data_IF_829426758489
#
_entry.id   IF_829426758489
#
_cell.length_a   1.000
_cell.length_b   1.000
_cell.length_c   1.000
_cell.angle_alpha   90.00
_cell.angle_beta   90.00
_cell.angle_gamma   90.00
#
_symmetry.space_group_name_H-M   'P 1'
#
loop_
_entity.id
_entity.type
_entity.pdbx_description
1 polymer ?
#
# COMPACT_ATOMS: atom_id res chain seq x y z
N UNK A 1 1.70 8.04 -25.19
CA UNK A 1 1.29 6.74 -25.36
C UNK A 1 1.70 5.52 -24.14
N UNK A 2 0.97 4.90 -23.87
CA UNK A 2 0.96 3.80 -22.54
C UNK A 2 1.66 2.69 -22.86
N UNK A 3 2.87 2.86 -22.61
CA UNK A 3 3.14 1.48 -22.93
C UNK A 3 2.97 0.55 -21.55
N UNK A 4 2.46 -0.50 -22.29
CA UNK A 4 2.29 -1.50 -20.60
C UNK A 4 3.55 -1.93 -20.55
N UNK A 5 3.86 -2.28 -18.88
CA UNK A 5 5.12 -2.41 -18.80
C UNK A 5 4.97 -4.21 -18.63
N UNK A 6 6.35 -4.47 -19.36
CA UNK A 6 6.15 -6.10 -19.40
C UNK A 6 7.19 -6.45 -18.38
N UNK A 7 6.98 -7.40 -18.07
CA UNK A 7 7.37 -8.24 -16.96
C UNK A 7 8.02 -9.76 -17.54
N UNK A 8 9.30 -9.87 -17.28
CA UNK A 8 10.16 -10.74 -17.74
C UNK A 8 10.62 -11.95 -16.34
N UNK A 9 10.33 -13.21 -16.38
CA UNK A 9 11.25 -14.12 -16.07
C UNK A 9 12.60 -14.00 -16.45
N UNK A 10 13.59 -13.85 -15.92
CA UNK A 10 15.09 -14.61 -16.03
C UNK A 10 16.07 -15.02 -15.10
N UNK A 11 16.94 -15.12 -15.60
CA UNK A 11 17.92 -16.23 -14.75
C UNK A 11 19.59 -15.51 -14.71
N UNK A 12 20.04 -15.60 -14.39
CA UNK A 12 21.49 -15.26 -13.96
C UNK A 12 22.08 -16.00 -13.43
N UNK A 13 23.38 -16.41 -13.38
CA UNK A 13 24.73 -17.37 -13.01
C UNK A 13 24.37 -16.39 -11.01
N UNK A 14 25.05 -17.79 -10.55
CA UNK A 14 24.71 -17.43 -9.01
C UNK A 14 26.22 -18.39 -8.29
N UNK A 15 26.62 -17.89 -7.07
CA UNK A 15 27.55 -18.64 -6.62
C UNK A 15 27.21 -20.47 -6.47
N UNK A 16 28.46 -21.17 -7.05
CA UNK A 16 28.34 -22.68 -6.48
C UNK A 16 27.51 -23.36 -7.67
N UNK A 17 27.70 -22.44 -8.90
CA UNK A 17 26.72 -23.78 -10.33
C UNK A 17 25.45 -23.65 -9.99
N UNK A 18 25.04 -22.39 -9.59
CA UNK A 18 24.12 -22.30 -9.40
C UNK A 18 22.74 -20.88 -10.62
N UNK A 19 21.65 -21.24 -10.90
CA UNK A 19 20.86 -19.63 -10.94
C UNK A 19 20.39 -19.17 -9.74
N UNK A 20 20.32 -17.13 -10.27
CA UNK A 20 19.64 -16.88 -9.49
C UNK A 20 18.29 -16.40 -10.37
N UNK A 21 17.19 -16.25 -9.80
CA UNK A 21 15.81 -15.87 -10.59
C UNK A 21 15.54 -14.56 -10.30
N UNK A 22 14.92 -13.65 -10.92
CA UNK A 22 14.78 -12.65 -10.96
C UNK A 22 13.91 -11.96 -12.32
N UNK A 23 13.07 -10.85 -11.62
CA UNK A 23 12.12 -10.34 -12.91
C UNK A 23 12.54 -8.73 -13.67
N UNK A 24 12.65 -8.98 -14.63
CA UNK A 24 12.91 -7.49 -15.65
C UNK A 24 11.86 -7.21 -16.04
N UNK A 25 11.71 -5.66 -16.07
CA UNK A 25 10.96 -4.70 -15.96
C UNK A 25 11.48 -3.83 -17.35
N UNK A 26 10.11 -3.92 -18.35
CA UNK A 26 10.49 -2.91 -19.49
C UNK A 26 9.28 -2.33 -20.01
N UNK A 27 9.16 -0.89 -19.49
CA UNK A 27 10.21 0.16 -19.32
C UNK A 27 10.36 -0.06 -17.48
N UNK A 28 11.36 0.37 -17.17
CA UNK A 28 11.66 0.21 -15.55
C UNK A 28 10.56 0.98 -14.95
N UNK A 29 9.85 0.17 -13.63
CA UNK A 29 9.44 0.33 -13.06
C UNK A 29 9.96 1.33 -11.65
N UNK A 30 8.82 1.77 -10.77
CA UNK A 30 9.24 2.41 -9.02
C UNK A 30 9.92 1.18 -8.09
N UNK A 31 10.62 1.13 -7.70
CA UNK A 31 10.58 0.30 -6.21
C UNK A 31 9.95 0.65 -5.04
N UNK A 32 9.11 0.30 -4.81
CA UNK A 32 8.51 0.90 -3.80
C UNK A 32 8.95 1.05 -2.09
N UNK A 33 10.26 0.70 -1.92
CA UNK A 33 10.71 0.63 -1.08
C UNK A 33 11.72 2.13 -0.69
N UNK A 34 12.43 1.58 -2.00
CA UNK A 34 13.82 2.55 -2.40
C UNK A 34 13.26 4.36 -2.66
N UNK A 35 12.05 4.06 -3.58
CA UNK A 35 11.32 5.20 -4.64
C UNK A 35 12.32 5.28 -5.70
N UNK A 36 13.58 4.35 -6.26
CA UNK A 36 14.11 4.69 -7.43
C UNK A 36 13.57 3.95 -8.37
N UNK A 37 14.13 4.47 -9.59
CA UNK A 37 13.52 3.05 -11.01
C UNK A 37 14.22 2.15 -10.65
N UNK A 38 13.41 1.04 -10.52
CA UNK A 38 14.30 -0.10 -11.11
C UNK A 38 14.10 -1.12 -12.22
N UNK A 39 14.94 -1.74 -13.34
CA UNK A 39 14.60 -2.01 -14.16
C UNK A 39 14.61 -4.13 -13.39
N UNK A 40 15.21 -4.13 -12.44
CA UNK A 40 15.62 -5.51 -11.92
C UNK A 40 14.88 -5.80 -10.59
N UNK A 41 13.92 -6.81 -10.20
CA UNK A 41 14.10 -7.22 -9.19
C UNK A 41 14.11 -8.64 -8.43
N UNK A 42 15.06 -9.07 -7.89
CA UNK A 42 15.91 -10.26 -7.36
C UNK A 42 15.13 -11.23 -6.91
N UNK A 43 14.39 -12.39 -6.96
CA UNK A 43 13.43 -13.36 -5.91
C UNK A 43 13.76 -13.52 -4.67
N UNK A 44 15.10 -13.79 -5.15
CA UNK A 44 15.69 -14.59 -3.67
C UNK A 44 15.56 -16.19 -4.15
N UNK A 45 15.33 -16.29 -5.16
CA UNK A 45 14.87 -18.16 -5.47
C UNK A 45 16.32 -18.24 -6.14
N UNK A 46 17.16 -19.55 -6.00
CA UNK A 46 17.89 -20.08 -6.60
C UNK A 46 17.99 -21.65 -6.62
N UNK A 47 18.32 -21.64 -7.91
CA UNK A 47 18.08 -23.29 -8.61
C UNK A 47 19.54 -23.72 -9.11
N UNK A 48 19.90 -25.09 -9.64
CA UNK A 48 20.65 -25.94 -9.84
C UNK A 48 20.93 -25.15 -11.70
N UNK A 49 22.19 -24.83 -12.05
CA UNK A 49 22.51 -24.83 -13.44
C UNK A 49 22.00 -26.03 -14.12
N UNK A 50 23.08 -26.95 -13.74
CA UNK A 50 23.13 -28.29 -14.34
C UNK A 50 22.46 -28.97 -13.23
N UNK A 51 21.40 -29.66 -13.32
CA UNK A 51 20.47 -30.16 -12.65
C UNK A 51 21.32 -31.83 -12.92
N UNK A 52 21.81 -32.59 -12.04
CA UNK A 52 21.97 -34.14 -12.03
C UNK A 52 21.17 -35.54 -11.89
N UNK A 53 20.69 -34.63 -11.04
CA UNK A 53 18.81 -35.92 -10.60
C UNK A 53 18.13 -35.78 -10.58
N UNK A 54 17.25 -36.72 -10.21
CA UNK A 54 15.60 -36.33 -10.42
C UNK A 54 15.24 -35.05 -9.60
N UNK A 55 15.89 -35.64 -8.26
CA UNK A 55 15.47 -34.96 -7.45
C UNK A 55 15.63 -32.87 -7.71
N UNK A 56 16.83 -32.87 -7.98
CA UNK A 56 17.58 -31.68 -8.80
C UNK A 56 16.78 -30.77 -9.51
N UNK A 57 15.85 -31.74 -10.40
CA UNK A 57 15.01 -31.66 -11.64
C UNK A 57 13.68 -31.23 -11.13
N UNK A 58 12.78 -31.73 -10.25
CA UNK A 58 12.08 -31.51 -9.52
C UNK A 58 11.86 -30.58 -8.77
N UNK A 59 13.16 -30.18 -7.47
CA UNK A 59 13.51 -28.72 -7.05
C UNK A 59 13.83 -27.53 -8.21
N UNK A 60 13.94 -27.90 -9.11
CA UNK A 60 14.36 -26.75 -10.42
C UNK A 60 12.96 -25.93 -10.93
N UNK A 61 11.57 -27.34 -11.40
CA UNK A 61 10.62 -27.42 -11.57
C UNK A 61 9.92 -26.38 -10.62
N UNK A 62 9.78 -26.90 -9.56
CA UNK A 62 9.17 -26.19 -8.20
C UNK A 62 9.18 -24.84 -8.13
N UNK A 63 10.42 -24.70 -7.89
CA UNK A 63 10.84 -23.11 -7.63
C UNK A 63 10.87 -22.24 -8.71
N UNK A 64 10.77 -22.60 -10.20
CA UNK A 64 10.48 -22.19 -11.13
C UNK A 64 8.91 -21.63 -11.59
N UNK A 65 8.01 -22.94 -11.23
CA UNK A 65 6.33 -22.55 -10.67
C UNK A 65 6.30 -21.88 -9.97
N UNK A 66 6.82 -21.74 -9.11
CA UNK A 66 6.72 -20.36 -7.62
C UNK A 66 7.22 -18.99 -8.53
N UNK A 67 8.33 -19.24 -8.96
CA UNK A 67 8.77 -17.92 -9.50
C UNK A 67 7.90 -17.16 -10.52
N UNK A 68 7.17 -18.05 -11.21
CA UNK A 68 6.38 -17.30 -12.66
C UNK A 68 5.09 -17.09 -11.92
N UNK A 69 4.55 -17.33 -10.70
CA UNK A 69 3.10 -17.43 -9.78
C UNK A 69 3.73 -15.83 -9.63
N UNK A 70 4.41 -15.35 -8.78
CA UNK A 70 5.37 -14.28 -8.67
C UNK A 70 5.26 -13.20 -10.24
N UNK A 71 6.06 -13.85 -11.10
CA UNK A 71 5.76 -12.80 -12.46
C UNK A 71 3.83 -12.45 -12.66
N UNK A 72 3.57 -13.50 -12.51
CA UNK A 72 1.98 -13.19 -12.73
C UNK A 72 1.38 -12.03 -11.93
N UNK A 73 1.18 -12.34 -10.36
CA UNK A 73 1.22 -11.33 -8.98
C UNK A 73 1.79 -10.03 -9.77
N UNK A 74 2.81 -10.13 -10.21
CA UNK A 74 3.33 -8.38 -10.21
C UNK A 74 3.10 -8.07 -12.04
N UNK A 75 3.08 -8.77 -12.88
CA UNK A 75 2.39 -8.18 -13.61
C UNK A 75 0.82 -7.68 -13.27
N UNK A 76 -0.13 -8.29 -13.42
CA UNK A 76 -1.41 -8.22 -12.75
C UNK A 76 -1.40 -6.89 -11.56
N UNK A 77 -0.20 -6.22 -11.11
CA UNK A 77 -0.38 -5.12 -10.17
C UNK A 77 0.30 -4.04 -11.06
N UNK A 78 1.19 -4.21 -12.01
CA UNK A 78 1.38 -3.37 -12.51
C UNK A 78 0.14 -2.69 -13.79
N UNK A 79 -0.73 -3.70 -14.31
CA UNK A 79 -1.73 -3.32 -15.15
C UNK A 79 -2.53 -2.70 -14.23
N UNK A 80 -2.87 -3.31 -13.10
CA UNK A 80 -3.60 -2.34 -12.27
C UNK A 80 -3.84 -0.98 -11.67
N UNK A 81 -2.38 -0.92 -11.46
CA UNK A 81 -1.80 0.59 -11.31
C UNK A 81 -1.88 1.60 -12.35
N UNK A 82 -1.20 1.13 -13.89
CA UNK A 82 -1.62 1.75 -15.24
C UNK A 82 -3.07 1.94 -15.39
N UNK A 83 -4.00 0.96 -14.96
CA UNK A 83 -5.40 1.40 -15.06
C UNK A 83 -5.95 2.41 -14.01
N UNK A 84 -5.64 2.31 -13.07
CA UNK A 84 -6.10 3.12 -11.92
C UNK A 84 -6.74 1.97 -11.21
N UNK A 85 -6.77 0.88 -11.63
CA UNK A 85 -7.16 -0.36 -10.40
C UNK A 85 -6.35 -0.11 -9.34
N UNK A 86 -7.16 -0.09 -7.91
CA UNK A 86 -6.24 0.09 -6.79
C UNK A 86 -6.37 -1.48 -6.25
N UNK A 87 -4.61 -1.86 -6.44
CA UNK A 87 -4.50 -2.93 -5.79
C UNK A 87 -5.18 -3.76 -4.76
N UNK A 88 -6.35 -4.91 -5.03
CA UNK A 88 -7.11 -5.36 -3.89
C UNK A 88 -6.79 -5.86 -2.61
N UNK A 89 -5.61 -6.25 -2.40
CA UNK A 89 -4.88 -6.28 -1.53
C UNK A 89 -4.23 -5.35 -0.39
N UNK A 90 -4.03 -3.84 -1.49
CA UNK A 90 -3.50 -2.36 -0.70
C UNK A 90 -5.19 -1.86 0.22
N UNK A 91 -6.01 -2.08 -0.85
CA UNK A 91 -7.61 -1.60 -0.32
C UNK A 91 -8.18 -2.23 0.73
N UNK A 92 -7.59 -3.54 1.49
CA UNK A 92 -7.81 -4.48 2.33
C UNK A 92 -6.59 -4.20 3.65
N UNK A 93 -6.30 -3.55 3.50
CA UNK A 93 -5.27 -2.67 4.61
C UNK A 93 -6.06 -1.30 5.62
N UNK A 94 -6.00 -2.14 6.90
CA UNK A 94 -6.60 -0.90 7.71
C UNK A 94 -6.11 0.41 7.72
N UNK A 95 -7.20 1.15 7.54
CA UNK A 95 -6.60 2.33 7.47
C UNK A 95 -6.86 3.04 8.70
N UNK A 96 -7.77 2.76 9.67
CA UNK A 96 -7.55 3.29 11.52
C UNK A 96 -6.08 2.94 11.84
N UNK A 97 -5.59 1.55 12.02
CA UNK A 97 -4.17 1.84 12.41
C UNK A 97 -3.37 2.34 11.39
N UNK A 98 -3.43 2.47 10.28
CA UNK A 98 -2.63 3.29 9.42
C UNK A 98 -2.36 5.25 10.30
N UNK A 99 -3.69 5.78 10.30
CA UNK A 99 -4.38 6.91 10.89
C UNK A 99 -3.61 6.56 12.14
N UNK A 100 -3.79 5.70 12.88
CA UNK A 100 -3.31 5.76 14.45
C UNK A 100 -1.80 6.10 15.13
N UNK A 101 -1.50 5.35 13.32
CA UNK A 101 0.79 5.07 13.84
C UNK A 101 0.75 7.19 12.91
N UNK A 102 0.25 7.42 12.17
CA UNK A 102 0.76 8.81 11.53
C UNK A 102 0.56 9.83 13.25
N UNK A 103 -0.76 9.35 13.67
CA UNK A 103 -1.52 10.33 14.74
C UNK A 103 -0.27 10.74 15.78
N UNK A 104 0.17 9.50 16.15
CA UNK A 104 1.02 9.10 17.05
C UNK A 104 2.33 9.50 17.30
N UNK A 105 2.97 9.80 15.94
CA UNK A 105 3.85 10.84 15.20
C UNK A 105 4.31 11.69 15.60
N UNK A 106 2.78 12.54 15.15
CA UNK A 106 2.82 13.77 15.27
C UNK A 106 2.16 14.74 16.59
N UNK A 107 1.52 15.89 16.35
CA UNK A 107 1.02 16.94 17.06
C UNK A 107 -0.06 16.09 18.08
N UNK A 108 -0.64 16.59 19.30
CA UNK A 108 -2.06 16.31 19.77
C UNK A 108 -3.00 16.52 19.16
N UNK A 109 -3.12 17.85 17.80
CA UNK A 109 -4.65 17.98 17.11
C UNK A 109 -4.41 17.20 16.37
N UNK A 110 -3.54 15.97 15.80
CA UNK A 110 -3.75 14.95 14.93
C UNK A 110 -4.54 13.87 15.84
N UNK A 111 -4.54 13.10 17.09
CA UNK A 111 -4.66 12.29 17.43
C UNK A 111 -6.31 12.76 17.50
N UNK A 112 -6.65 13.88 18.08
CA UNK A 112 -7.74 14.62 18.06
C UNK A 112 -8.79 14.17 16.99
N UNK A 113 -8.05 14.33 15.71
CA UNK A 113 -8.79 14.17 14.47
C UNK A 113 -8.67 12.27 14.00
N UNK A 114 -7.43 12.00 14.69
CA UNK A 114 -7.83 10.57 14.62
C UNK A 114 -9.13 9.68 15.51
N UNK A 115 -8.92 10.51 16.57
CA UNK A 115 -10.47 9.83 17.41
C UNK A 115 -11.53 10.18 17.10
N UNK A 116 -11.62 11.60 16.54
CA UNK A 116 -13.05 12.32 15.85
C UNK A 116 -13.71 11.18 14.73
N UNK A 117 -12.58 10.62 13.71
CA UNK A 117 -12.49 9.75 12.93
C UNK A 117 -12.77 8.17 13.35
N UNK A 118 -12.29 7.70 14.36
CA UNK A 118 -12.58 6.24 15.20
C UNK A 118 -13.67 6.66 15.24
N UNK A 119 -14.40 7.38 15.96
CA UNK A 119 -15.39 7.56 16.34
C UNK A 119 -17.24 7.47 15.00
N UNK A 120 -16.66 8.04 14.21
CA UNK A 120 -17.46 8.19 13.14
C UNK A 120 -17.45 7.24 12.44
N UNK A 121 -16.67 6.48 12.07
CA UNK A 121 -16.40 4.95 11.60
C UNK A 121 -16.52 3.73 12.70
N UNK A 122 -17.03 3.70 13.55
CA UNK A 122 -17.33 2.88 14.34
C UNK A 122 -15.84 2.36 15.24
N UNK A 123 -15.05 2.82 14.50
CA UNK A 123 -13.64 1.82 14.91
C UNK A 123 -12.84 0.85 13.83
N UNK A 124 -13.27 0.68 12.47
CA UNK A 124 -13.27 0.40 11.34
C UNK A 124 -13.60 0.79 10.01
N UNK A 125 -12.37 0.98 9.60
CA UNK A 125 -12.20 1.55 8.08
C UNK A 125 -11.12 0.81 7.46
N UNK A 126 -10.85 0.32 6.17
CA UNK A 126 -10.00 -0.25 5.10
C UNK A 126 -9.97 1.20 4.44
N UNK A 127 -8.57 1.01 3.78
CA UNK A 127 -8.36 1.62 2.41
C UNK A 127 -9.35 2.15 1.65
N UNK A 128 -10.17 0.60 1.15
CA UNK A 128 -10.84 0.63 0.44
C UNK A 128 -12.56 1.56 0.24
N UNK A 129 -12.50 1.80 1.62
CA UNK A 129 -13.71 2.29 1.99
C UNK A 129 -13.44 4.18 2.49
N UNK A 130 -12.67 4.63 2.62
CA UNK A 130 -11.87 5.75 2.31
C UNK A 130 -12.59 6.48 0.58
N UNK A 131 -13.92 6.52 0.75
CA UNK A 131 -14.01 6.91 -0.74
C UNK A 131 -14.67 8.77 -0.59
N UNK A 132 -14.60 9.58 -1.78
CA UNK A 132 -15.24 10.98 -1.87
C UNK A 132 -16.55 10.78 -0.73
N UNK A 133 -17.51 10.33 -1.04
CA UNK A 133 -18.48 10.18 -0.19
C UNK A 133 -18.14 10.20 1.52
N UNK A 134 -17.67 9.59 1.69
CA UNK A 134 -16.96 9.24 3.35
C UNK A 134 -16.15 10.18 3.96
N UNK A 135 -15.19 10.74 2.99
CA UNK A 135 -14.50 11.83 3.01
C UNK A 135 -15.86 13.35 3.30
N UNK A 136 -16.80 13.10 2.55
CA UNK A 136 -17.72 14.25 2.97
C UNK A 136 -18.44 14.81 4.01
N UNK A 137 -18.91 13.15 4.38
CA UNK A 137 -19.60 12.38 5.48
C UNK A 137 -19.14 13.04 6.69
N UNK A 138 -17.81 12.49 6.87
CA UNK A 138 -16.69 13.04 7.83
C UNK A 138 -16.66 14.75 8.12
N UNK A 139 -16.41 15.54 6.83
CA UNK A 139 -16.49 16.94 6.67
C UNK A 139 -17.93 16.84 7.40
N UNK A 140 -18.99 16.62 6.98
CA UNK A 140 -20.09 17.20 7.85
C UNK A 140 -20.26 16.58 9.57
N UNK A 141 -20.00 15.54 9.61
CA UNK A 141 -19.82 15.33 10.93
C UNK A 141 -18.98 16.30 11.76
N UNK A 142 -18.13 16.29 11.45
CA UNK A 142 -17.32 17.89 12.27
C UNK A 142 -18.00 18.86 11.84
N UNK A 143 -18.91 19.41 11.51
CA UNK A 143 -19.47 20.59 11.63
C UNK A 143 -20.42 20.10 12.91
N UNK A 144 -21.11 19.08 13.20
CA UNK A 144 -22.12 19.05 14.37
C UNK A 144 -21.42 17.89 15.36
N UNK A 145 -20.39 17.64 15.25
CA UNK A 145 -19.16 16.69 16.60
C UNK A 145 -19.03 17.74 17.64
N UNK A 146 -18.81 16.89 18.93
CA UNK A 146 -18.27 17.43 20.05
C UNK A 146 -17.28 17.24 20.46
N UNK A 147 -16.74 18.32 21.18
CA UNK A 147 -15.20 18.46 21.63
C UNK A 147 -14.84 16.61 22.98
N UNK A 148 -13.82 15.80 22.27
CA UNK A 148 -13.81 14.94 22.83
C UNK A 148 -12.79 15.03 24.60
N UNK A 149 -12.92 16.85 24.66
CA UNK A 149 -12.21 16.95 25.88
C UNK A 149 -12.91 16.85 26.88
N UNK A 150 -14.22 17.27 27.00
CA UNK A 150 -15.24 17.36 27.99
C UNK A 150 -16.50 16.26 27.61
N UNK A 151 -16.42 15.40 27.48
CA UNK A 151 -17.49 14.34 26.70
C UNK A 151 -19.14 14.42 27.14
N UNK A 152 -18.75 14.72 28.69
CA UNK A 152 -19.82 15.02 29.62
C UNK A 152 -20.86 16.45 29.37
N UNK A 153 -19.83 17.49 28.63
CA UNK A 153 -20.29 18.31 28.63
C UNK A 153 -20.95 18.59 27.20
N UNK A 154 -21.17 17.95 26.37
CA UNK A 154 -21.39 17.78 24.79
C UNK A 154 -21.45 19.96 24.07
N UNK A 155 -20.21 19.82 24.84
CA UNK A 155 -19.69 20.89 24.11
C UNK A 155 -19.62 20.89 22.07
N UNK A 156 -20.79 21.73 21.63
CA UNK A 156 -19.95 22.02 20.03
C UNK A 156 -17.92 22.04 19.66
N UNK A 157 -17.95 21.53 18.65
CA UNK A 157 -16.91 22.34 18.15
C UNK A 157 -17.34 23.24 17.43
N UNK A 158 -16.11 24.06 18.25
CA UNK A 158 -15.66 25.63 17.24
C UNK A 158 -15.69 25.27 15.13
N UNK A 159 -16.61 25.89 14.98
CA UNK A 159 -15.96 26.29 13.37
C UNK A 159 -14.41 26.27 12.99
N UNK A 160 -13.22 26.62 14.10
CA UNK A 160 -11.93 26.59 13.48
C UNK A 160 -11.47 25.82 13.71
N UNK A 161 -12.07 24.81 14.76
CA UNK A 161 -11.68 23.57 15.40
C UNK A 161 -12.25 22.37 14.27
N UNK A 162 -13.52 22.74 13.60
CA UNK A 162 -13.72 21.57 13.05
C UNK A 162 -13.34 21.82 11.50
N UNK A 163 -12.81 23.44 11.02
CA UNK A 163 -11.59 23.71 9.61
C UNK A 163 -10.21 23.25 9.84
N UNK A 164 -10.06 23.27 11.30
CA UNK A 164 -8.31 23.01 11.48
C UNK A 164 -8.78 21.36 11.24
N UNK A 165 -9.43 20.27 11.69
CA UNK A 165 -9.76 18.87 12.12
C UNK A 165 -10.15 18.60 10.46
N UNK A 166 -10.75 19.15 9.80
CA UNK A 166 -10.42 18.82 8.28
C UNK A 166 -9.18 19.23 7.60
N UNK A 167 -8.75 20.21 7.64
CA UNK A 167 -7.38 20.48 7.03
C UNK A 167 -6.83 19.28 7.46
N UNK A 168 -6.26 18.46 8.52
CA UNK A 168 -5.46 17.92 8.93
C UNK A 168 -5.57 16.73 8.47
N UNK A 169 -6.66 15.59 8.35
CA UNK A 169 -7.25 15.10 7.98
C UNK A 169 -6.84 14.72 6.26
N UNK A 170 -7.64 15.82 5.61
CA UNK A 170 -7.00 15.94 3.68
C UNK A 170 -5.21 15.89 3.90
N UNK A 171 -4.53 16.56 4.89
CA UNK A 171 -3.31 15.78 4.65
C UNK A 171 -2.87 14.62 5.00
N UNK A 172 -3.41 13.80 5.98
CA UNK A 172 -3.29 12.48 6.43
C UNK A 172 -3.66 11.79 4.53
N UNK A 173 -4.85 12.23 3.86
CA UNK A 173 -5.55 10.99 2.94
C UNK A 173 -4.17 11.95 1.67
N UNK A 174 -3.44 13.00 1.85
CA UNK A 174 -2.72 13.17 0.80
C UNK A 174 -1.41 12.13 1.12
N UNK A 175 -0.91 12.05 2.45
CA UNK A 175 0.09 10.78 2.70
C UNK A 175 -0.29 9.64 2.48
N UNK A 176 -1.40 9.32 2.94
CA UNK A 176 -2.42 7.75 2.22
C UNK A 176 -2.32 7.68 1.26
N UNK A 177 -2.49 8.59 0.64
CA UNK A 177 -2.38 8.58 -1.76
C UNK A 177 -0.90 7.99 -1.70
N UNK A 178 -0.01 8.87 -1.17
CA UNK A 178 1.11 8.78 -1.67
C UNK A 178 1.84 7.05 -1.19
N UNK A 179 1.85 7.06 0.02
CA UNK A 179 1.74 5.33 0.46
C UNK A 179 0.99 4.34 0.04
N UNK A 180 -0.34 4.68 -1.37
CA UNK A 180 -0.83 3.65 -1.75
C UNK A 180 -0.05 3.46 -2.90
N UNK A 181 0.56 4.84 -3.48
CA UNK A 181 1.04 4.79 -4.73
C UNK A 181 2.69 4.26 -4.57
N UNK A 182 3.15 4.56 -3.86
CA UNK A 182 4.27 4.15 -3.35
C UNK A 182 4.45 2.78 -3.45
#
# INVERSE_FOLDING_TARGET
MNTCTKVFLRKRPYAGGKLSLYLDYYPAIRNPHTNKMTRRETLGIVIFANPTNEMQRRFNQEMEEKAEAIRCIRYQSLINEQFGFLDKTKQKQDFIAYFAKKAKSKYDKWMSVYLHFKNFTGGQCTFGDVTVSLCEDFRDYLLIAHSLRHPEKKIPLSANSAAGYWSTFRCLLKMAYKAILS
#
